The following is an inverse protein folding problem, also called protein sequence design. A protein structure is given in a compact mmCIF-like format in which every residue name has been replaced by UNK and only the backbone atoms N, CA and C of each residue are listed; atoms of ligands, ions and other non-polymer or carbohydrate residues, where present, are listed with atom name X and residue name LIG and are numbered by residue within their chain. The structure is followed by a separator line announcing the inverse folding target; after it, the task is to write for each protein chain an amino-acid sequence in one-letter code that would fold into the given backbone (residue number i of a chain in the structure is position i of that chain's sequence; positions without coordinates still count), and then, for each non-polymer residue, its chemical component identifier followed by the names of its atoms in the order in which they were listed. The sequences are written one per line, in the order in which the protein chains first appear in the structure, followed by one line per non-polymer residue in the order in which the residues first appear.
data_IF_493844584884
#
_entry.id   IF_493844584884
#
_cell.length_a   1.000
_cell.length_b   1.000
_cell.length_c   1.000
_cell.angle_alpha   90.00
_cell.angle_beta   90.00
_cell.angle_gamma   90.00
#
_symmetry.space_group_name_H-M   'P 1'
#
loop_
_entity.id
_entity.type
_entity.pdbx_description
1 polymer ?
#
# COMPACT_ATOMS: atom_id res chain seq x y z
N UNK A 1 -18.45 2.70 -11.89
CA UNK A 1 -17.71 1.43 -11.88
C UNK A 1 -16.70 1.59 -10.68
N UNK A 2 -16.01 0.63 -9.56
CA UNK A 2 -15.32 0.89 -8.45
C UNK A 2 -13.96 0.67 -9.60
N UNK A 3 -13.20 1.55 -9.11
CA UNK A 3 -12.22 1.72 -9.69
C UNK A 3 -11.41 0.56 -8.64
N UNK A 4 -10.66 -0.67 -9.58
CA UNK A 4 -9.83 -1.49 -8.75
C UNK A 4 -8.45 -1.08 -8.80
N UNK A 5 -7.90 -0.62 -7.35
CA UNK A 5 -6.84 -0.47 -6.79
C UNK A 5 -5.87 -1.50 -7.22
N UNK A 6 -4.85 -1.21 -8.36
CA UNK A 6 -3.76 -2.47 -8.22
C UNK A 6 -2.70 -1.99 -7.37
N UNK A 7 -2.78 -2.69 -6.72
CA UNK A 7 -1.33 -2.61 -5.37
C UNK A 7 -0.16 -2.69 -6.07
N UNK A 8 -0.21 -3.99 -6.55
CA UNK A 8 0.90 -3.92 -7.26
C UNK A 8 2.04 -3.42 -8.22
N UNK A 9 0.82 -3.17 -8.96
CA UNK A 9 1.68 -2.08 -10.08
C UNK A 9 1.91 -0.42 -9.54
N UNK A 10 0.98 -0.45 -8.37
CA UNK A 10 1.17 0.95 -7.26
C UNK A 10 2.76 1.15 -7.09
N UNK A 11 2.88 -0.15 -6.40
CA UNK A 11 3.84 -0.73 -5.41
C UNK A 11 5.36 -0.46 -6.55
N UNK A 12 5.06 -1.35 -7.45
CA UNK A 12 6.30 -0.92 -8.54
C UNK A 12 6.61 0.28 -9.01
N UNK A 13 5.35 1.10 -9.10
CA UNK A 13 6.02 2.09 -9.93
C UNK A 13 6.13 3.18 -8.95
N UNK A 14 5.85 3.23 -7.51
CA UNK A 14 6.66 4.00 -6.06
C UNK A 14 8.40 3.43 -6.43
N UNK A 15 8.72 2.12 -6.59
CA UNK A 15 9.99 1.41 -6.43
C UNK A 15 10.76 2.28 -7.55
N UNK A 16 10.42 2.23 -8.93
CA UNK A 16 10.77 2.87 -9.75
C UNK A 16 10.91 4.39 -9.78
N UNK A 17 10.49 5.12 -9.46
CA UNK A 17 10.20 6.53 -9.73
C UNK A 17 11.14 7.08 -8.13
N UNK A 18 10.44 6.48 -6.57
CA UNK A 18 10.90 7.15 -5.89
C UNK A 18 12.34 6.48 -5.22
N UNK A 19 13.05 6.96 -4.54
CA UNK A 19 14.12 6.45 -4.47
C UNK A 19 14.10 6.23 -2.61
N UNK A 20 14.82 5.00 -2.25
CA UNK A 20 14.70 4.17 -1.31
C UNK A 20 14.94 5.82 -0.04
N UNK A 21 14.00 5.57 1.10
CA UNK A 21 14.33 6.54 2.24
C UNK A 21 13.00 6.87 2.75
N UNK A 22 12.55 8.17 3.03
CA UNK A 22 11.96 9.06 3.35
C UNK A 22 10.58 9.09 2.58
N UNK A 23 10.70 9.80 1.66
CA UNK A 23 9.67 9.68 0.80
C UNK A 23 8.97 8.16 0.19
N UNK A 24 10.11 7.43 -0.43
CA UNK A 24 9.02 6.08 -0.48
C UNK A 24 8.18 5.85 0.18
N UNK A 25 8.77 5.88 1.55
CA UNK A 25 7.85 5.49 3.09
C UNK A 25 7.00 5.86 2.79
N UNK A 26 6.76 7.52 2.55
CA UNK A 26 5.35 8.23 2.66
C UNK A 26 4.40 7.71 1.84
N UNK A 27 5.25 7.73 0.69
CA UNK A 27 3.80 6.93 -0.66
C UNK A 27 3.72 5.96 -0.50
N UNK A 28 4.60 4.58 0.16
CA UNK A 28 4.07 3.37 0.67
C UNK A 28 2.75 3.36 1.83
N UNK A 29 2.87 4.17 2.39
CA UNK A 29 2.09 4.32 3.65
C UNK A 29 0.81 5.02 3.26
N UNK A 30 0.29 6.12 2.38
CA UNK A 30 -0.39 6.25 1.39
C UNK A 30 -0.98 5.62 0.56
N UNK A 31 -0.57 4.64 0.53
CA UNK A 31 -0.91 3.33 -0.73
C UNK A 31 -1.17 2.50 0.08
N UNK A 32 -0.83 2.32 1.43
CA UNK A 32 -1.66 1.16 2.56
C UNK A 32 -3.12 1.93 2.81
N UNK A 33 -3.30 3.19 3.09
CA UNK A 33 -4.32 4.11 3.34
C UNK A 33 -5.24 4.05 2.58
N UNK A 34 -5.37 4.13 1.12
CA UNK A 34 -5.80 3.69 -0.10
C UNK A 34 -6.31 2.20 -0.05
N UNK A 35 -5.52 1.33 0.32
CA UNK A 35 -5.91 0.02 0.18
C UNK A 35 -7.11 -0.58 1.58
N UNK A 36 -6.73 0.52 2.86
CA UNK A 36 -7.84 0.69 3.84
C UNK A 36 -8.97 0.93 3.51
N UNK A 37 -8.84 2.13 3.07
CA UNK A 37 -10.46 2.85 2.40
C UNK A 37 -10.71 1.69 1.22
N UNK A 38 -10.27 1.04 0.86
CA UNK A 38 -11.25 -0.23 -0.06
C UNK A 38 -11.49 -1.16 0.30
N UNK A 39 -11.05 -1.76 1.53
CA UNK A 39 -11.69 -2.22 2.65
C UNK A 39 -13.09 -2.09 2.79
N UNK A 40 -13.30 -0.26 3.26
CA UNK A 40 -14.15 0.16 3.79
C UNK A 40 -15.60 -0.11 2.91
N UNK A 41 -15.14 0.40 1.27
CA UNK A 41 -15.79 -0.06 0.22
C UNK A 41 -16.10 -1.72 -0.23
N UNK A 42 -15.46 -2.36 -0.06
CA UNK A 42 -16.10 -3.66 -0.73
C UNK A 42 -16.74 -4.78 0.32
N UNK A 43 -17.34 -5.17 -0.58
CA UNK A 43 -18.76 -6.29 0.11
C UNK A 43 -17.88 -7.70 0.13
N UNK A 44 -16.93 -7.69 -0.43
CA UNK A 44 -16.54 -9.48 -0.71
C UNK A 44 -15.15 -9.33 0.11
N UNK A 45 -15.74 -10.18 1.23
CA UNK A 45 -14.62 -10.78 2.46
C UNK A 45 -13.45 -10.84 1.92
N UNK A 46 -13.21 -11.87 1.15
CA UNK A 46 -11.83 -12.29 0.78
C UNK A 46 -11.14 -11.13 -0.16
N UNK A 47 -11.83 -10.51 -0.36
CA UNK A 47 -10.66 -8.77 -1.07
C UNK A 47 -10.61 -7.80 0.07
N UNK A 48 -11.32 -7.66 1.24
CA UNK A 48 -11.12 -7.31 2.29
C UNK A 48 -10.11 -7.67 3.21
N UNK A 49 -10.23 -9.03 3.14
CA UNK A 49 -8.85 -9.43 3.87
C UNK A 49 -7.13 -9.60 3.10
N UNK A 50 -7.64 -9.83 1.94
CA UNK A 50 -6.77 -9.35 0.94
C UNK A 50 -6.05 -7.72 1.04
N UNK A 51 -7.27 -6.95 1.04
CA UNK A 51 -6.65 -5.77 1.43
C UNK A 51 -5.95 -5.43 2.82
N UNK A 52 -6.61 -5.85 3.41
CA UNK A 52 -5.67 -5.47 4.70
C UNK A 52 -4.48 -6.19 4.97
N UNK A 53 -4.47 -7.72 4.66
CA UNK A 53 -3.18 -8.01 4.37
C UNK A 53 -2.25 -7.17 4.15
N UNK A 54 -2.36 -6.98 2.69
CA UNK A 54 -1.15 -5.83 1.34
C UNK A 54 -1.25 -4.48 2.26
N UNK A 55 -2.34 -3.97 2.92
CA UNK A 55 -1.91 -2.84 3.66
C UNK A 55 -1.03 -3.14 4.66
N UNK A 56 -0.67 -4.00 5.82
CA UNK A 56 0.03 -4.28 6.59
C UNK A 56 1.31 -4.53 6.74
N UNK A 57 1.05 -5.38 4.80
CA UNK A 57 2.76 -5.81 4.42
C UNK A 57 3.46 -4.68 3.98
N UNK A 58 2.52 -3.29 3.39
CA UNK A 58 3.12 -1.99 2.94
C UNK A 58 3.41 -1.02 3.94
N UNK A 59 2.78 -1.45 5.22
CA UNK A 59 3.13 -0.54 6.59
C UNK A 59 4.66 -0.56 6.54
N UNK A 60 4.84 -2.20 7.38
CA UNK A 60 5.61 -3.10 7.38
C UNK A 60 6.80 -2.75 6.66
N UNK A 61 6.83 -2.57 5.43
CA UNK A 61 8.44 -2.20 4.41
C UNK A 61 8.30 -1.08 4.92
N UNK A 62 6.91 -0.35 4.91
CA UNK A 62 7.81 1.57 5.21
C UNK A 62 8.02 1.77 6.12
N UNK A 63 8.06 0.60 7.14
CA UNK A 63 8.48 1.14 8.68
C UNK A 63 9.97 0.98 8.39
N UNK A 64 10.02 -0.34 7.71
CA UNK A 64 11.63 -0.56 7.62
C UNK A 64 12.72 0.34 7.17
N UNK A 65 11.73 1.00 5.96
CA UNK A 65 12.63 1.84 5.13
C UNK A 65 12.80 3.35 6.36
N UNK A 66 11.98 3.73 6.80
CA UNK A 66 12.54 4.78 8.12
C UNK A 66 13.45 4.30 8.58
N UNK A 67 13.34 3.03 9.38
CA UNK A 67 14.29 3.08 10.50
C UNK A 67 15.94 3.07 9.80
N UNK A 68 16.20 2.86 8.22
CA UNK A 68 17.20 2.12 7.44
C UNK A 68 18.11 3.60 7.57
N UNK A 69 18.88 3.95 8.52
CA UNK A 69 19.66 5.32 8.31
C UNK A 69 20.80 4.73 7.47
#
# INVERSE_FOLDING_TARGET
MAERIDVQAELDRIRAQIPAGRERARAMRQLAQRCMQAVGESRDREVKHRLVTMARDIQRRADRQRSRR
#
